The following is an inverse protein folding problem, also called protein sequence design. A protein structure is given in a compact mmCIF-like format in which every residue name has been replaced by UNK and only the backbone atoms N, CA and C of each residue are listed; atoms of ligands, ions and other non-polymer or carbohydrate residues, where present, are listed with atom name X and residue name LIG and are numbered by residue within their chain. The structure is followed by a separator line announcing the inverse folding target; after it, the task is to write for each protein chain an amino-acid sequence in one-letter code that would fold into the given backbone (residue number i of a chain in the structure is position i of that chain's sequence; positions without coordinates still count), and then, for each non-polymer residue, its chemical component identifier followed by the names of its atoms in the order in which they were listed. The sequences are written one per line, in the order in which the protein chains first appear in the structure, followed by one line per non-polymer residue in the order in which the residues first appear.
data_IF_524128848000
#
_entry.id   IF_524128848000
#
_cell.length_a   1.000
_cell.length_b   1.000
_cell.length_c   1.000
_cell.angle_alpha   90.00
_cell.angle_beta   90.00
_cell.angle_gamma   90.00
#
_symmetry.space_group_name_H-M   'P 1'
#
loop_
_entity.id
_entity.type
_entity.pdbx_description
1 polymer ?
#
# COMPACT_ATOMS: atom_id res chain seq x y z
N UNK A 1 32.93 -23.03 -3.67
CA UNK A 1 31.87 -22.20 -3.76
C UNK A 1 32.15 -22.51 -2.34
N UNK A 2 31.57 -21.52 -1.45
CA UNK A 2 31.62 -21.66 0.14
C UNK A 2 29.83 -21.52 -0.05
N UNK A 3 29.67 -22.59 0.06
CA UNK A 3 27.84 -22.61 0.41
C UNK A 3 27.43 -21.39 2.19
N UNK A 4 26.97 -20.30 1.56
CA UNK A 4 26.69 -19.76 2.48
C UNK A 4 25.45 -20.34 3.32
N UNK A 5 25.53 -20.80 4.37
CA UNK A 5 24.49 -20.98 5.50
C UNK A 5 23.09 -20.32 5.50
N UNK A 6 21.54 -20.55 5.12
CA UNK A 6 20.70 -20.05 5.23
C UNK A 6 20.02 -19.88 6.62
N UNK A 7 19.82 -18.79 7.21
CA UNK A 7 19.69 -18.08 7.98
C UNK A 7 17.89 -17.69 8.35
N UNK A 8 17.38 -17.51 9.25
CA UNK A 8 15.48 -17.34 9.29
C UNK A 8 15.52 -16.68 10.91
N UNK A 9 14.74 -15.21 10.41
CA UNK A 9 14.34 -14.25 11.41
C UNK A 9 12.75 -14.32 11.34
N UNK A 10 12.02 -13.92 12.77
CA UNK A 10 10.81 -13.90 12.61
C UNK A 10 10.31 -12.40 13.64
N UNK A 11 9.20 -11.95 13.14
CA UNK A 11 8.76 -11.01 13.43
C UNK A 11 6.89 -11.06 13.65
N UNK A 12 6.60 -10.13 14.89
CA UNK A 12 5.12 -9.86 14.38
C UNK A 12 4.05 -9.48 13.46
N UNK A 13 3.55 -10.72 12.56
CA UNK A 13 2.61 -10.36 11.47
C UNK A 13 1.46 -9.10 11.64
N UNK A 14 2.05 -7.89 10.58
CA UNK A 14 0.95 -6.81 10.37
C UNK A 14 1.26 -7.46 8.64
N UNK A 15 -0.20 -6.81 8.33
CA UNK A 15 -0.38 -6.29 6.51
C UNK A 15 -1.46 -5.06 7.03
N UNK A 16 -0.76 -4.23 5.64
CA UNK A 16 -2.10 -2.88 5.77
C UNK A 16 -2.03 -3.04 3.93
N UNK A 17 -3.32 -3.12 3.43
CA UNK A 17 -3.27 -2.99 2.06
C UNK A 17 -4.30 -1.70 1.47
N UNK A 18 -4.07 -0.66 0.61
CA UNK A 18 -4.58 0.13 0.11
C UNK A 18 -5.34 0.29 -1.37
N UNK A 19 -6.35 0.45 -1.06
CA UNK A 19 -7.30 0.27 -2.49
C UNK A 19 -7.85 1.90 -2.67
N UNK A 20 -7.06 1.92 -4.27
CA UNK A 20 -7.76 3.11 -4.72
C UNK A 20 -7.48 3.16 -6.12
N UNK A 21 -8.24 2.88 -7.14
CA UNK A 21 -8.93 3.46 -8.53
C UNK A 21 -7.71 4.60 -9.16
N UNK A 22 -8.07 4.58 -10.23
CA UNK A 22 -7.07 4.89 -11.07
C UNK A 22 -6.22 4.23 -12.14
N UNK A 23 -5.28 5.05 -13.16
CA UNK A 23 -4.29 4.14 -14.21
C UNK A 23 -3.38 3.50 -13.60
N UNK A 24 -2.79 2.81 -13.69
CA UNK A 24 -2.22 1.41 -13.14
C UNK A 24 -0.34 1.56 -13.19
N UNK A 25 -0.46 2.79 -14.53
CA UNK A 25 1.13 2.68 -15.01
C UNK A 25 1.43 4.36 -14.04
N UNK A 26 0.28 5.00 -13.99
CA UNK A 26 0.70 6.29 -13.44
C UNK A 26 0.96 5.50 -11.54
N UNK A 27 0.13 4.89 -11.03
CA UNK A 27 0.17 4.37 -9.96
C UNK A 27 1.30 3.61 -9.49
N UNK A 28 1.86 2.88 -10.44
CA UNK A 28 3.15 2.34 -10.43
C UNK A 28 4.72 3.36 -10.17
N UNK A 29 4.27 4.55 -10.94
CA UNK A 29 5.18 5.48 -11.01
C UNK A 29 5.27 6.28 -9.49
N UNK A 30 4.16 6.19 -9.73
CA UNK A 30 4.19 7.16 -7.96
C UNK A 30 4.67 6.38 -7.18
N UNK A 31 4.60 4.66 -6.88
CA UNK A 31 4.57 3.90 -5.50
C UNK A 31 5.93 3.97 -5.83
N UNK A 32 7.16 3.76 -7.23
CA UNK A 32 8.37 4.36 -7.13
C UNK A 32 8.90 5.51 -6.79
N UNK A 33 8.55 6.50 -6.86
CA UNK A 33 8.46 7.49 -6.36
C UNK A 33 8.20 7.85 -5.23
N UNK A 34 7.72 7.45 -4.31
CA UNK A 34 7.67 7.12 -2.76
C UNK A 34 8.53 6.25 -1.71
N UNK A 35 8.45 5.19 -2.52
CA UNK A 35 9.61 4.52 -1.84
C UNK A 35 11.14 4.72 -2.15
N UNK A 36 11.04 5.97 -3.07
CA UNK A 36 12.85 6.75 -3.08
C UNK A 36 13.59 6.83 -1.14
N UNK A 37 12.29 6.69 -0.42
CA UNK A 37 12.66 6.99 0.78
C UNK A 37 13.59 5.64 1.69
N UNK A 38 13.45 5.06 0.80
CA UNK A 38 13.73 3.25 1.29
C UNK A 38 12.37 2.72 2.12
N UNK A 39 11.01 2.46 1.59
CA UNK A 39 10.39 1.78 1.72
C UNK A 39 9.93 0.79 0.48
N UNK A 40 9.51 -0.44 1.20
CA UNK A 40 8.86 -1.45 0.12
C UNK A 40 8.07 -1.69 0.20
N UNK A 41 6.88 -1.54 -0.66
CA UNK A 41 5.41 -1.84 -1.09
C UNK A 41 5.40 -3.00 -2.34
N UNK A 42 4.00 -4.08 -1.93
CA UNK A 42 3.78 -4.87 -2.72
C UNK A 42 2.72 -4.11 -4.01
N UNK A 43 2.61 -4.44 -5.12
CA UNK A 43 1.67 -3.60 -5.98
C UNK A 43 1.62 -4.41 -6.87
N UNK A 44 -0.51 -4.41 -6.50
CA UNK A 44 -1.30 -5.42 -7.91
C UNK A 44 -2.22 -4.64 -8.13
N UNK A 45 -2.30 -4.39 -9.67
CA UNK A 45 -3.53 -3.94 -10.36
C UNK A 45 -4.96 -4.70 -10.02
N UNK A 46 -5.86 -4.06 -9.67
CA UNK A 46 -7.34 -4.38 -9.68
C UNK A 46 -8.40 -3.44 -10.46
N UNK A 47 -9.70 -4.24 -10.52
CA UNK A 47 -10.72 -3.66 -11.56
C UNK A 47 -12.02 -3.22 -10.52
N UNK A 48 -12.49 -2.48 -10.11
CA UNK A 48 -13.57 -2.09 -9.57
C UNK A 48 -14.90 -2.53 -10.36
N UNK A 49 -15.21 -3.45 -10.32
CA UNK A 49 -16.87 -3.42 -10.86
C UNK A 49 -17.98 -3.12 -9.90
N UNK A 50 -18.91 -2.43 -10.73
CA UNK A 50 -20.28 -1.43 -10.04
C UNK A 50 -20.66 -1.56 -10.91
N UNK A 51 -22.45 -1.51 -10.41
CA UNK A 51 -23.31 -1.46 -11.02
C UNK A 51 -23.29 -0.37 -11.98
N UNK A 52 -23.82 -0.48 -13.23
CA UNK A 52 -23.17 0.38 -14.70
C UNK A 52 -22.06 0.81 -14.96
N UNK A 53 -20.81 -0.22 -14.72
CA UNK A 53 -19.73 0.24 -15.20
C UNK A 53 -18.57 -0.84 -14.39
N UNK A 54 -17.35 -0.17 -14.63
CA UNK A 54 -16.02 -0.79 -14.04
C UNK A 54 -15.06 0.53 -14.15
N UNK A 55 -14.16 0.54 -12.96
CA UNK A 55 -13.04 1.35 -12.80
C UNK A 55 -11.69 0.49 -12.78
N UNK A 56 -10.20 1.19 -13.15
CA UNK A 56 -9.25 0.31 -13.35
C UNK A 56 -8.60 1.20 -12.06
N UNK A 57 -8.01 -0.15 -11.23
CA UNK A 57 -7.45 0.74 -9.97
C UNK A 57 -6.26 -0.63 -9.57
N UNK A 58 -5.89 -0.13 -8.17
CA UNK A 58 -4.67 -0.70 -7.53
C UNK A 58 -4.94 -1.39 -6.30
N UNK A 59 -4.14 -2.60 -5.97
CA UNK A 59 -4.08 -2.90 -4.23
C UNK A 59 -2.43 -2.42 -4.47
N UNK A 60 -2.19 -1.47 -3.41
CA UNK A 60 -0.82 -1.48 -2.59
C UNK A 60 -0.69 -1.66 -1.23
N UNK A 61 0.26 -2.69 -1.05
CA UNK A 61 0.48 -3.21 0.45
C UNK A 61 1.81 -2.81 1.43
N UNK A 62 1.58 -2.80 2.21
CA UNK A 62 2.87 -2.84 3.37
C UNK A 62 2.49 -3.81 4.26
N UNK A 63 3.69 -4.70 4.24
CA UNK A 63 4.00 -5.46 5.51
C UNK A 63 4.93 -5.15 6.37
N UNK A 64 4.78 -6.45 7.51
CA UNK A 64 5.99 -6.03 8.66
C UNK A 64 6.96 -7.34 8.08
N UNK A 65 8.21 -7.04 7.85
CA UNK A 65 9.11 -7.29 7.13
C UNK A 65 10.45 -7.97 8.16
N UNK A 66 10.80 -9.31 8.77
CA UNK A 66 11.06 -9.45 9.61
C UNK A 66 13.04 -9.33 9.78
N UNK A 67 13.16 -8.82 7.88
CA UNK A 67 14.45 -8.30 8.22
C UNK A 67 14.52 -7.30 8.84
N UNK A 68 13.58 -5.87 9.23
CA UNK A 68 13.61 -4.97 9.36
C UNK A 68 12.05 -4.58 9.97
N UNK A 69 12.11 -5.18 11.40
CA UNK A 69 10.69 -5.33 12.41
C UNK A 69 10.04 -3.86 12.14
N UNK A 70 9.18 -3.39 12.21
CA UNK A 70 8.55 -2.39 12.67
C UNK A 70 7.23 -2.30 13.86
N UNK A 71 6.69 -1.73 14.45
CA UNK A 71 5.57 -1.65 15.05
C UNK A 71 4.37 -1.89 13.66
N UNK A 72 3.38 -2.14 14.40
CA UNK A 72 1.92 -2.16 13.63
C UNK A 72 1.58 -0.89 12.61
N UNK A 73 1.56 0.28 14.15
CA UNK A 73 1.82 1.75 14.10
C UNK A 73 2.27 2.30 13.26
N UNK A 74 3.57 1.82 13.31
CA UNK A 74 4.60 2.72 11.76
C UNK A 74 4.27 1.89 10.73
N UNK A 75 3.68 0.77 10.30
CA UNK A 75 3.51 0.56 8.98
C UNK A 75 1.90 0.45 8.41
N UNK A 76 1.18 1.00 9.59
CA UNK A 76 -0.14 1.68 9.09
C UNK A 76 -0.22 3.19 8.93
N UNK A 77 0.71 3.88 9.66
CA UNK A 77 0.78 5.67 9.36
C UNK A 77 1.73 5.40 8.15
N UNK A 78 2.55 4.80 7.96
CA UNK A 78 3.27 4.74 6.43
C UNK A 78 1.91 4.52 5.11
N UNK A 79 1.05 3.45 5.55
CA UNK A 79 0.19 2.86 4.36
C UNK A 79 -0.79 4.33 3.88
N UNK A 80 -1.38 4.95 5.25
CA UNK A 80 -2.14 6.03 5.44
C UNK A 80 -1.48 7.68 4.27
N UNK A 81 -0.29 7.39 4.63
CA UNK A 81 0.79 8.94 3.53
C UNK A 81 0.82 8.12 2.22
N UNK A 82 1.10 6.84 2.22
CA UNK A 82 0.92 6.48 1.17
C UNK A 82 -0.32 7.16 0.44
N UNK A 83 -1.37 6.39 0.94
CA UNK A 83 -2.59 6.46 0.55
C UNK A 83 -2.90 7.68 0.02
N UNK A 84 -2.49 9.29 0.95
CA UNK A 84 -2.87 10.55 0.65
C UNK A 84 -1.83 10.78 -0.30
N UNK A 85 -0.56 10.43 -0.66
CA UNK A 85 0.00 10.78 -1.58
C UNK A 85 -0.51 10.05 -3.34
N UNK A 86 -1.43 8.84 -3.05
CA UNK A 86 -1.47 8.15 -4.21
C UNK A 86 -2.80 8.87 -4.39
N UNK A 87 -3.95 9.23 -3.45
CA UNK A 87 -4.96 10.18 -4.50
C UNK A 87 -4.15 11.83 -4.78
N UNK A 88 -3.11 12.27 -4.30
CA UNK A 88 -2.85 13.30 -4.68
C UNK A 88 -2.26 12.78 -6.11
N UNK A 89 -1.64 12.12 -6.53
CA UNK A 89 -0.83 12.06 -7.52
C UNK A 89 -1.56 11.13 -8.89
N UNK A 90 -2.71 10.47 -8.04
CA UNK A 90 -3.50 9.67 -9.27
C UNK A 90 -4.88 10.56 -9.67
N UNK A 91 -4.88 12.06 -9.05
CA UNK A 91 -6.03 12.74 -8.75
C UNK A 91 -7.30 11.57 -8.49
N UNK A 92 -7.30 10.79 -7.54
CA UNK A 92 -8.37 10.62 -6.89
C UNK A 92 -9.18 11.56 -6.18
N UNK A 93 -10.55 11.02 -5.46
CA UNK A 93 -10.91 11.78 -4.51
C UNK A 93 -11.05 10.90 -2.60
N UNK A 94 -10.58 9.98 -3.02
CA UNK A 94 -10.69 8.67 -1.73
C UNK A 94 -9.79 7.57 -2.04
N UNK A 95 -9.31 7.35 -0.83
CA UNK A 95 -8.77 5.77 -1.09
C UNK A 95 -9.22 4.88 0.28
N UNK A 96 -9.00 3.67 0.03
CA UNK A 96 -9.09 2.98 1.48
C UNK A 96 -8.28 2.12 2.14
N UNK A 97 -7.39 2.20 3.04
CA UNK A 97 -6.67 1.65 4.08
C UNK A 97 -7.02 0.43 4.48
N UNK A 98 -7.00 -0.86 4.25
CA UNK A 98 -7.15 -1.83 5.24
C UNK A 98 -5.87 -3.10 5.61
N UNK A 99 -6.01 -2.83 7.00
CA UNK A 99 -5.00 -3.05 7.61
C UNK A 99 -5.62 -4.49 8.64
N UNK A 100 -4.81 -5.59 9.35
CA UNK A 100 -5.35 -6.68 9.53
C UNK A 100 -6.03 -6.54 11.39
N UNK A 101 -6.06 -5.03 11.29
CA UNK A 101 -6.55 -4.75 12.51
C UNK A 101 -7.60 -3.44 12.60
N UNK A 102 -7.89 -2.74 11.91
CA UNK A 102 -8.32 -1.81 11.15
C UNK A 102 -8.50 -1.64 9.63
N UNK A 103 -9.53 -0.56 9.40
CA UNK A 103 -9.69 0.21 8.12
C UNK A 103 -9.83 1.49 8.37
N UNK A 104 -9.51 2.35 7.43
CA UNK A 104 -9.78 3.61 7.38
C UNK A 104 -9.83 4.13 5.92
N UNK A 105 -11.08 4.97 5.78
CA UNK A 105 -11.72 5.72 4.45
C UNK A 105 -10.66 7.42 4.65
N UNK A 106 -9.90 7.29 3.45
CA UNK A 106 -9.64 8.79 3.14
C UNK A 106 -10.40 9.26 2.20
N UNK A 107 -10.51 10.44 2.47
CA UNK A 107 -11.30 11.49 1.45
C UNK A 107 -10.94 13.07 1.40
N UNK A 108 -11.61 13.35 0.10
CA UNK A 108 -11.22 14.68 0.18
C UNK A 108 -12.78 15.59 0.06
N UNK A 109 -13.55 14.92 0.51
CA UNK A 109 -15.12 15.56 0.50
C UNK A 109 -15.02 15.92 2.18
N UNK A 110 -15.63 16.94 2.34
CA UNK A 110 -15.99 17.22 3.83
C UNK A 110 -17.40 16.56 4.08
N UNK A 111 -17.01 15.38 5.10
CA UNK A 111 -18.10 14.83 5.55
C UNK A 111 -19.04 15.68 6.40
#
# INVERSE_FOLDING_TARGET
MLESKITATEAPTYVADIFIAGDETAARQACQEFVLEGECVNFAPCEYIFTGGREPGVRVGLINYPRFPRSSSEIFDTAVRLAEFLITRLHQSSASVVASDRSVFLTRRSS
#
